data_IF_918128827845
#
_entry.id   IF_918128827845
#
_cell.length_a   1.000
_cell.length_b   1.000
_cell.length_c   1.000
_cell.angle_alpha   90.00
_cell.angle_beta   90.00
_cell.angle_gamma   90.00
#
_symmetry.space_group_name_H-M   'P 1'
#
loop_
_entity.id
_entity.type
_entity.pdbx_description
1 polymer ?
#
# COMPACT_ATOMS: atom_id res chain seq x y z
N UNK A 1 -10.43 10.88 -3.26
CA UNK A 1 -9.37 11.05 -4.74
C UNK A 1 -8.77 10.05 -4.91
N UNK A 2 -7.95 8.89 -4.41
CA UNK A 2 -7.63 7.61 -4.24
C UNK A 2 -8.41 6.70 -4.93
N UNK A 3 -9.67 6.41 -4.62
CA UNK A 3 -11.04 5.72 -4.82
C UNK A 3 -11.50 5.90 -6.55
N UNK A 4 -11.68 7.17 -6.82
CA UNK A 4 -11.67 8.25 -8.21
C UNK A 4 -10.66 7.17 -8.79
N UNK A 5 -9.17 7.43 -8.44
CA UNK A 5 -7.92 7.05 -9.37
C UNK A 5 -7.72 5.43 -9.69
N UNK A 6 -7.93 4.88 -8.76
CA UNK A 6 -8.04 3.38 -8.54
C UNK A 6 -9.40 3.30 -9.75
N UNK A 7 -10.51 3.64 -9.64
CA UNK A 7 -11.60 3.31 -10.31
C UNK A 7 -11.49 3.32 -11.53
N UNK A 8 -10.50 4.44 -11.66
CA UNK A 8 -10.30 5.44 -13.51
C UNK A 8 -9.28 3.67 -14.04
N UNK A 9 -7.82 3.77 -13.40
CA UNK A 9 -7.16 2.47 -13.62
C UNK A 9 -8.08 1.22 -14.07
N UNK A 10 -8.67 0.98 -12.89
CA UNK A 10 -9.43 -0.39 -13.39
C UNK A 10 -10.36 -0.58 -14.30
N UNK A 11 -10.69 0.77 -14.72
CA UNK A 11 -11.59 0.68 -16.08
C UNK A 11 -10.56 0.59 -17.58
N UNK A 12 -9.25 0.94 -16.95
CA UNK A 12 -8.52 1.27 -18.34
C UNK A 12 -8.05 -0.99 -18.40
N UNK A 13 -7.52 -1.19 -17.24
CA UNK A 13 -6.87 -2.62 -17.08
C UNK A 13 -8.59 -3.46 -17.49
N UNK A 14 -9.59 -3.01 -17.82
CA UNK A 14 -10.51 -3.83 -18.22
C UNK A 14 -10.63 -4.15 -19.91
N UNK A 15 -9.87 -3.42 -20.56
CA UNK A 15 -9.48 -2.87 -21.86
C UNK A 15 -8.39 -3.42 -22.08
N UNK A 16 -7.38 -2.77 -21.19
CA UNK A 16 -5.86 -3.24 -21.50
C UNK A 16 -5.05 -4.22 -20.47
N UNK A 17 -5.22 -5.67 -20.40
CA UNK A 17 -5.02 -6.35 -19.50
C UNK A 17 -3.39 -6.00 -18.87
N UNK A 18 -3.75 -5.71 -17.24
CA UNK A 18 -2.73 -4.89 -16.86
C UNK A 18 -3.59 -5.15 -14.94
N UNK A 19 -1.97 -5.39 -13.93
CA UNK A 19 -2.20 -5.46 -12.70
C UNK A 19 -2.17 -3.86 -12.31
N UNK A 20 -3.16 -3.41 -11.21
CA UNK A 20 -3.14 -2.29 -10.64
C UNK A 20 -2.79 -2.00 -9.27
N UNK A 21 -1.87 -1.79 -8.88
CA UNK A 21 -1.64 -1.51 -7.31
C UNK A 21 -2.42 -0.51 -6.77
N UNK A 22 -2.83 -0.92 -5.85
CA UNK A 22 -4.33 -0.18 -4.67
C UNK A 22 -3.61 0.46 -4.11
N UNK A 23 -2.42 1.50 -4.06
CA UNK A 23 -1.67 2.67 -3.81
C UNK A 23 -2.50 3.20 -2.68
N UNK A 24 -3.34 3.71 -3.32
CA UNK A 24 -3.93 5.15 -2.84
C UNK A 24 -5.13 4.74 -1.95
N UNK A 25 -5.47 3.42 -2.09
CA UNK A 25 -6.50 2.67 -1.35
C UNK A 25 -6.01 2.50 0.27
N UNK A 26 -4.24 1.58 0.13
CA UNK A 26 -3.41 1.14 1.21
C UNK A 26 -3.30 2.57 2.01
N UNK A 27 -3.08 4.18 1.60
CA UNK A 27 -2.75 5.05 1.87
C UNK A 27 -3.99 5.38 2.99
N UNK A 28 -5.26 5.31 2.54
CA UNK A 28 -6.23 5.90 2.81
C UNK A 28 -6.69 5.14 3.95
N UNK A 29 -6.96 3.55 4.06
CA UNK A 29 -6.65 2.60 5.13
C UNK A 29 -6.09 2.41 5.98
N UNK A 30 -4.53 3.31 6.10
CA UNK A 30 -3.61 3.22 7.33
C UNK A 30 -3.88 4.47 7.60
N UNK A 31 -4.64 5.30 7.03
CA UNK A 31 -4.74 6.86 7.81
C UNK A 31 -6.02 6.97 8.12
N UNK A 32 -7.05 6.05 8.01
CA UNK A 32 -8.08 5.89 8.89
C UNK A 32 -7.76 5.02 10.15
N UNK A 33 -6.53 4.13 9.87
CA UNK A 33 -6.68 3.48 11.46
C UNK A 33 -5.57 4.16 12.28
N UNK A 34 -4.18 4.99 11.92
CA UNK A 34 -3.41 5.52 12.30
C UNK A 34 -3.55 6.95 11.86
N UNK A 35 -4.53 7.78 12.19
CA UNK A 35 -4.81 9.06 11.69
C UNK A 35 -3.17 10.53 11.91
N UNK A 36 -1.93 9.85 12.69
CA UNK A 36 -0.68 10.29 13.58
C UNK A 36 0.21 10.07 12.18
N UNK A 37 0.05 9.00 11.42
CA UNK A 37 1.00 8.45 10.47
C UNK A 37 1.23 9.74 9.63
N UNK A 38 2.77 9.66 9.83
CA UNK A 38 3.61 10.77 9.02
C UNK A 38 3.68 10.44 7.41
N UNK A 39 2.93 10.06 6.81
CA UNK A 39 2.93 9.11 5.38
C UNK A 39 3.22 10.33 4.54
N UNK A 40 3.44 11.52 4.47
CA UNK A 40 3.42 13.09 3.72
C UNK A 40 4.34 13.71 4.17
N UNK A 41 5.41 14.09 3.01
CA UNK A 41 5.93 14.75 2.88
C UNK A 41 5.58 16.30 3.72
N UNK A 42 6.47 17.29 4.28
CA UNK A 42 6.01 18.84 4.81
C UNK A 42 6.03 19.61 3.62
N UNK A 43 5.83 19.66 2.44
CA UNK A 43 5.29 19.56 1.24
C UNK A 43 3.75 19.59 1.22
N UNK A 44 2.60 18.29 1.83
CA UNK A 44 1.68 17.82 2.02
C UNK A 44 1.20 17.14 1.16
N UNK A 45 1.94 16.26 -0.07
CA UNK A 45 1.84 15.93 -1.42
C UNK A 45 2.92 14.94 -1.41
N UNK A 46 3.97 15.11 -1.46
CA UNK A 46 5.14 14.06 -1.82
C UNK A 46 5.40 12.68 -0.61
N UNK A 47 5.70 11.90 -0.79
CA UNK A 47 6.06 10.64 0.38
C UNK A 47 7.04 11.08 1.25
N UNK A 48 6.51 10.94 2.59
CA UNK A 48 7.44 10.96 3.56
C UNK A 48 8.68 9.48 3.34
N UNK A 49 9.54 9.30 4.08
CA UNK A 49 9.76 8.07 4.04
C UNK A 49 9.02 7.18 4.36
N UNK A 50 8.08 6.76 5.81
CA UNK A 50 7.24 5.68 5.96
C UNK A 50 6.18 5.67 4.74
N UNK A 51 6.14 6.82 3.96
CA UNK A 51 4.73 6.64 2.96
C UNK A 51 5.45 6.09 1.74
N UNK A 52 6.90 6.19 1.41
CA UNK A 52 7.42 4.73 0.58
C UNK A 52 7.52 3.94 1.09
N UNK A 53 7.82 3.61 2.90
CA UNK A 53 8.16 2.33 2.58
C UNK A 53 6.73 1.25 2.78
N UNK A 54 5.79 2.11 2.94
CA UNK A 54 3.83 1.30 2.93
C UNK A 54 3.81 0.91 1.43
N UNK A 55 4.05 2.00 0.72
CA UNK A 55 4.46 1.65 -0.90
C UNK A 55 5.02 1.06 -1.44
N UNK A 56 6.15 0.61 -0.90
CA UNK A 56 7.07 -0.35 -1.20
C UNK A 56 6.91 -1.70 -0.97
N UNK A 57 6.27 -1.84 0.54
CA UNK A 57 5.44 -3.05 1.30
C UNK A 57 3.99 -3.67 0.01
N UNK A 58 3.24 -2.33 -0.73
CA UNK A 58 2.22 -2.54 -1.46
C UNK A 58 3.09 -3.50 -2.77
N UNK A 59 3.87 -3.09 -3.18
CA UNK A 59 4.96 -3.32 -4.45
C UNK A 59 5.57 -4.93 -4.10
N UNK A 60 6.02 -4.82 -2.96
CA UNK A 60 6.63 -5.88 -2.58
C UNK A 60 5.53 -7.42 -2.76
N UNK A 61 4.29 -7.18 -2.32
CA UNK A 61 3.28 -8.26 -1.64
C UNK A 61 2.86 -8.47 -3.21
N UNK A 62 2.62 -7.52 -4.25
CA UNK A 62 2.36 -8.25 -5.39
C UNK A 62 3.18 -8.26 -6.41
N UNK A 63 4.13 -8.15 -6.32
CA UNK A 63 5.54 -8.47 -7.46
C UNK A 63 6.09 -10.13 -6.98
N UNK A 64 6.34 -10.34 -5.62
CA UNK A 64 6.79 -11.80 -5.12
C UNK A 64 5.80 -12.33 -4.98
N UNK A 65 4.69 -12.00 -4.27
CA UNK A 65 3.38 -13.05 -4.15
C UNK A 65 3.35 -13.27 -2.19
N UNK A 66 4.59 -12.44 -1.53
CA UNK A 66 5.16 -13.09 -0.16
C UNK A 66 3.91 -11.61 0.57
N UNK A 67 3.18 -12.36 1.20
CA UNK A 67 2.62 -11.43 2.18
C UNK A 67 3.11 -10.14 2.50
N UNK A 68 2.93 -9.12 2.71
CA UNK A 68 3.37 -7.82 3.21
C UNK A 68 3.18 -7.96 5.17
N UNK A 69 2.56 -8.32 5.80
CA UNK A 69 1.99 -9.01 6.95
C UNK A 69 3.25 -9.89 7.17
N UNK A 70 3.75 -10.52 6.41
CA UNK A 70 4.54 -11.80 6.86
C UNK A 70 6.12 -10.86 7.01
N UNK A 71 6.18 -9.92 6.79
CA UNK A 71 7.90 -9.48 6.45
C UNK A 71 8.40 -9.06 7.98
N UNK A 72 9.17 -9.75 8.80
CA UNK A 72 9.85 -10.27 10.03
C UNK A 72 10.34 -8.46 9.97
N UNK A 73 9.92 -7.73 11.48
CA UNK A 73 10.57 -6.54 11.46
C UNK A 73 11.92 -6.27 11.68
N UNK A 74 12.74 -5.21 11.28
CA UNK A 74 13.97 -4.86 11.19
C UNK A 74 14.07 -3.56 11.66
N UNK A 75 15.42 -3.25 11.89
CA UNK A 75 15.80 -2.17 12.42
C UNK A 75 16.52 -1.82 11.67
N UNK A 76 16.57 -1.91 10.06
CA UNK A 76 17.08 -0.98 9.11
C UNK A 76 15.85 -0.53 8.26
N UNK A 77 14.82 -0.62 8.70
CA UNK A 77 13.73 0.55 8.51
C UNK A 77 13.76 1.73 9.40
N UNK A 78 13.45 2.85 9.07
CA UNK A 78 12.88 3.56 9.83
C UNK A 78 11.57 4.04 10.88
N UNK A 79 11.14 2.77 10.69
CA UNK A 79 9.54 2.63 11.42
C UNK A 79 10.12 1.52 12.76
N UNK A 80 9.11 2.17 13.86
CA UNK A 80 9.07 0.92 14.76
C UNK A 80 8.41 -0.14 14.72
N UNK A 81 8.22 -1.33 15.75
CA UNK A 81 7.94 -2.79 15.49
C UNK A 81 6.82 -2.86 15.19
N UNK A 82 5.86 -1.79 15.94
CA UNK A 82 4.43 -1.80 15.84
C UNK A 82 3.82 -1.30 14.74
N UNK A 83 4.80 -0.29 14.11
CA UNK A 83 4.91 0.76 12.67
C UNK A 83 4.71 -0.09 11.42
N UNK A 84 5.33 -0.86 11.49
CA UNK A 84 6.42 -1.78 10.53
C UNK A 84 5.06 -3.19 10.25
N UNK A 85 5.13 -3.74 11.48
CA UNK A 85 3.52 -4.76 11.25
C UNK A 85 2.32 -4.30 10.81
N UNK A 86 1.60 -2.63 11.23
CA UNK A 86 0.73 -2.19 11.01
C UNK A 86 0.48 -2.15 9.69
N UNK A 87 1.85 -1.92 8.84
CA UNK A 87 1.96 -1.06 7.43
C UNK A 87 1.55 -2.89 6.79
N UNK A 88 1.93 -3.88 7.04
CA UNK A 88 2.21 -5.25 6.37
C UNK A 88 0.63 -5.69 7.11
N UNK A 89 -0.13 -5.22 8.00
CA UNK A 89 -1.33 -5.77 8.31
C UNK A 89 -2.36 -4.98 7.02
N UNK A 90 -2.22 -3.49 7.22
CA UNK A 90 -3.09 -2.71 6.00
C UNK A 90 -2.95 -3.21 4.95
N UNK A 91 -1.57 -3.73 4.21
CA UNK A 91 -1.09 -3.90 2.67
C UNK A 91 -2.01 -5.33 2.31
N UNK A 92 -1.36 -6.69 3.37
CA UNK A 92 -2.07 -7.31 3.45
C UNK A 92 -3.86 -7.64 2.83
N UNK A 93 -4.12 -6.93 3.86
CA UNK A 93 -5.67 -6.27 3.73
C UNK A 93 -6.29 -6.24 2.82
N UNK A 94 -5.70 -4.84 2.60
CA UNK A 94 -6.65 -4.00 1.15
C UNK A 94 -6.15 -5.19 -0.50
N UNK A 95 -5.13 -5.58 0.01
CA UNK A 95 -4.67 -6.31 -1.54
C UNK A 95 -5.87 -7.77 -1.37
N UNK A 96 -6.22 -8.20 -0.64
CA UNK A 96 -6.97 -9.33 -0.72
C UNK A 96 -8.47 -8.77 -0.68
N UNK A 97 -8.71 -7.50 -0.30
CA UNK A 97 -10.20 -6.94 -0.89
C UNK A 97 -9.91 -6.45 -2.39
N UNK A 98 -8.67 -5.85 -2.66
CA UNK A 98 -8.49 -5.66 -3.80
C UNK A 98 -7.62 -5.74 -4.65
N UNK A 99 -8.02 -7.29 -5.20
CA UNK A 99 -6.34 -8.01 -5.51
C UNK A 99 -5.95 -7.37 -7.11
N UNK A 100 -4.20 -7.33 -6.90
CA UNK A 100 -4.05 -6.34 -7.98
C UNK A 100 -4.15 -6.82 -9.13
N UNK A 101 -3.71 -8.24 -9.59
CA UNK A 101 -3.89 -8.56 -10.97
C UNK A 101 -5.27 -9.25 -10.91
N UNK A 102 -5.84 -9.45 -12.37
CA UNK A 102 -6.79 -10.40 -12.47
C UNK A 102 -6.16 -12.13 -12.11
N UNK A 103 -7.11 -12.61 -11.59
CA UNK A 103 -6.77 -14.16 -11.43
C UNK A 103 -7.39 -14.78 -12.74
N UNK A 104 -6.02 -15.43 -13.26
CA UNK A 104 -5.94 -16.43 -14.51
C UNK A 104 -7.54 -16.85 -14.62
#
# INVERSE_FOLDING_TARGET
EAERVYNLHQSISQQEPSCIAPVGLVWNRLLAVMPTAKLYNADGNHASYAGNILTAMTFYEIISGELADAIPYTSALELDQQQQALFGQIVTQVLAEHPACPTP
#
